data_IF_922415533404
#
_entry.id   IF_922415533404
#
_cell.length_a   1.000
_cell.length_b   1.000
_cell.length_c   1.000
_cell.angle_alpha   90.00
_cell.angle_beta   90.00
_cell.angle_gamma   90.00
#
_symmetry.space_group_name_H-M   'P 1'
#
loop_
_entity.id
_entity.type
_entity.pdbx_description
1 polymer ?
#
# COMPACT_ATOMS: atom_id res chain seq x y z
N UNK A 1 -28.93 -14.96 -0.48
CA UNK A 1 -27.48 -15.39 -0.70
C UNK A 1 -26.70 -16.22 -0.02
N UNK A 2 -26.86 -17.68 1.32
CA UNK A 2 -26.81 -18.10 2.01
C UNK A 2 -25.09 -17.48 2.59
N UNK A 3 -24.11 -17.50 1.58
CA UNK A 3 -22.83 -17.16 1.60
C UNK A 3 -22.41 -15.88 2.43
N UNK A 4 -23.66 -15.40 2.45
CA UNK A 4 -23.19 -13.36 3.01
C UNK A 4 -23.19 -13.38 4.50
N UNK A 5 -24.39 -14.42 5.62
CA UNK A 5 -24.33 -14.95 6.72
C UNK A 5 -23.32 -15.62 7.74
N UNK A 6 -22.64 -16.50 7.00
CA UNK A 6 -22.40 -17.35 7.00
C UNK A 6 -20.39 -16.81 7.62
N UNK A 7 -20.17 -16.08 6.59
CA UNK A 7 -19.16 -15.08 6.26
C UNK A 7 -18.60 -13.62 7.03
N UNK A 8 -19.49 -13.17 7.35
CA UNK A 8 -19.74 -11.77 8.03
C UNK A 8 -18.77 -12.00 9.07
N UNK A 9 -19.27 -12.98 10.28
CA UNK A 9 -18.00 -13.07 10.89
C UNK A 9 -16.39 -13.31 10.82
N UNK A 10 -16.66 -13.28 9.66
CA UNK A 10 -14.78 -13.72 9.41
C UNK A 10 -14.06 -12.97 8.90
N UNK A 11 -14.86 -11.65 9.10
CA UNK A 11 -14.32 -10.69 8.39
C UNK A 11 -13.91 -9.06 9.42
N UNK A 12 -13.37 -8.55 9.85
CA UNK A 12 -13.31 -7.44 10.76
C UNK A 12 -14.27 -6.42 10.36
N UNK A 13 -15.56 -6.20 11.74
CA UNK A 13 -16.27 -5.12 11.44
C UNK A 13 -15.86 -3.92 10.88
N UNK A 14 -16.57 -3.35 10.62
CA UNK A 14 -16.24 -2.09 9.67
C UNK A 14 -16.73 -1.21 10.45
N UNK A 15 -14.82 -0.27 10.66
CA UNK A 15 -15.33 1.00 11.62
C UNK A 15 -15.75 2.29 10.55
N UNK A 16 -16.31 3.14 12.03
CA UNK A 16 -17.28 4.55 11.56
C UNK A 16 -16.47 4.92 12.19
N UNK A 17 -14.80 5.94 11.48
CA UNK A 17 -14.13 6.54 12.22
C UNK A 17 -13.27 7.13 10.84
N UNK A 18 -13.63 7.09 9.77
CA UNK A 18 -12.82 7.72 7.94
C UNK A 18 -11.83 7.55 8.15
N UNK A 19 -11.52 6.28 8.97
CA UNK A 19 -10.08 5.43 8.45
C UNK A 19 -10.01 4.66 7.10
N UNK A 20 -8.89 4.86 6.44
CA UNK A 20 -8.28 3.99 5.13
C UNK A 20 -7.68 3.44 4.99
N UNK A 21 -7.92 2.05 4.63
CA UNK A 21 -6.78 0.82 4.18
C UNK A 21 -6.40 1.23 3.22
N UNK A 22 -4.89 1.55 2.97
CA UNK A 22 -4.41 1.49 1.97
C UNK A 22 -3.37 0.13 1.15
N UNK A 23 -4.24 -0.33 0.62
CA UNK A 23 -3.38 -1.66 -0.07
C UNK A 23 -2.35 -1.65 -0.98
N UNK A 24 -1.27 -1.66 -0.83
CA UNK A 24 0.14 -1.36 -1.65
C UNK A 24 0.82 -2.93 -1.91
N UNK A 25 0.70 -3.24 -3.06
CA UNK A 25 1.83 -4.39 -3.72
C UNK A 25 2.94 -3.64 -4.12
N UNK A 26 4.56 -3.71 -3.88
CA UNK A 26 5.41 -3.24 -4.78
C UNK A 26 6.10 -4.76 -5.10
N UNK A 27 6.91 -4.81 -5.89
CA UNK A 27 7.45 -5.95 -6.71
C UNK A 27 9.24 -4.73 -7.39
N UNK A 28 10.48 -5.36 -6.80
CA UNK A 28 11.44 -4.39 -6.62
C UNK A 28 11.12 -2.97 -7.41
N UNK A 29 10.30 -2.46 -6.40
CA UNK A 29 10.08 -0.60 -6.99
C UNK A 29 10.79 0.27 -6.50
N UNK A 30 11.65 1.19 -7.02
CA UNK A 30 12.28 2.12 -5.89
C UNK A 30 11.44 3.42 -5.73
N UNK A 31 10.41 3.51 -6.51
CA UNK A 31 9.27 4.79 -5.91
C UNK A 31 8.89 4.06 -4.61
N UNK A 32 8.53 3.16 -4.78
CA UNK A 32 7.87 2.86 -3.29
C UNK A 32 8.01 3.72 -2.04
N UNK A 33 8.71 4.13 -1.49
CA UNK A 33 8.93 4.90 -0.36
C UNK A 33 8.70 6.06 -0.80
N UNK A 34 8.92 6.84 -1.55
CA UNK A 34 8.00 8.44 -1.91
C UNK A 34 6.46 7.99 -2.34
N UNK A 35 5.91 7.46 -2.65
CA UNK A 35 4.54 7.06 -2.57
C UNK A 35 4.17 6.64 -0.74
N UNK A 36 4.69 6.09 0.17
CA UNK A 36 4.37 6.24 0.77
C UNK A 36 4.38 7.16 1.73
N UNK A 37 5.37 7.96 1.81
CA UNK A 37 5.44 9.31 1.88
C UNK A 37 4.88 10.70 1.62
N UNK A 38 4.75 10.68 0.01
CA UNK A 38 3.61 11.36 -0.60
C UNK A 38 1.56 11.06 0.07
N UNK A 39 2.18 9.43 0.25
CA UNK A 39 0.18 9.64 0.80
C UNK A 39 0.15 9.80 2.30
N UNK A 40 1.31 9.95 3.19
CA UNK A 40 1.32 10.27 4.68
C UNK A 40 1.29 12.45 4.69
N UNK A 41 2.65 12.36 3.81
CA UNK A 41 2.71 13.59 3.49
C UNK A 41 1.69 15.43 3.66
N UNK A 42 0.34 14.23 2.21
CA UNK A 42 -0.24 15.12 1.56
C UNK A 42 -1.64 14.82 2.60
N UNK A 43 -1.77 13.56 3.32
CA UNK A 43 -2.79 13.42 3.95
C UNK A 43 -3.63 14.66 4.55
N UNK A 44 -4.58 15.24 4.53
CA UNK A 44 -5.68 15.81 6.14
C UNK A 44 -5.32 14.99 7.23
N UNK A 45 -5.58 13.73 7.40
CA UNK A 45 -5.67 13.06 8.49
C UNK A 45 -4.27 11.79 8.20
N UNK A 46 -3.24 12.12 8.45
CA UNK A 46 -2.44 11.18 8.39
C UNK A 46 -2.84 9.86 9.63
N UNK A 47 -3.16 10.66 10.64
CA UNK A 47 -3.23 9.52 11.68
C UNK A 47 -4.65 8.22 11.48
N UNK A 48 -5.32 8.59 10.25
CA UNK A 48 -6.33 7.74 10.07
C UNK A 48 -5.74 6.82 8.73
N UNK A 49 -4.90 6.46 8.47
CA UNK A 49 -4.42 6.33 7.07
C UNK A 49 -3.77 4.90 7.78
N UNK A 50 -3.68 3.40 7.62
CA UNK A 50 -3.65 2.17 7.51
C UNK A 50 -3.25 1.47 6.08
N UNK A 51 -1.66 1.15 6.08
CA UNK A 51 -0.80 0.58 4.48
C UNK A 51 -0.77 -0.61 5.10
N UNK A 52 -1.08 -1.50 4.05
CA UNK A 52 -1.05 -2.94 4.23
C UNK A 52 0.11 -2.80 3.27
N UNK A 53 1.38 -2.75 3.18
CA UNK A 53 2.94 -3.04 2.27
C UNK A 53 3.13 -4.53 2.19
N UNK A 54 2.66 -4.94 0.79
CA UNK A 54 3.09 -6.55 0.79
C UNK A 54 4.68 -6.10 -0.38
N UNK A 55 5.94 -6.58 0.19
CA UNK A 55 7.01 -6.20 -0.31
C UNK A 55 7.64 -7.55 -1.05
N UNK A 56 7.83 -7.22 -2.12
CA UNK A 56 8.55 -8.22 -3.12
C UNK A 56 9.91 -7.79 -3.32
N UNK A 57 10.94 -8.36 -2.73
CA UNK A 57 12.27 -7.40 -2.83
C UNK A 57 13.26 -8.44 -2.80
N UNK A 58 14.48 -8.30 -3.71
CA UNK A 58 15.79 -8.84 -3.62
C UNK A 58 16.75 -8.45 -2.72
N UNK A 59 16.86 -9.46 -1.51
CA UNK A 59 17.34 -8.99 0.18
C UNK A 59 18.64 -9.25 -0.48
N UNK A 60 19.80 -9.98 -1.28
CA UNK A 60 20.67 -10.55 -0.84
C UNK A 60 21.99 -9.82 -1.74
N UNK A 61 23.08 -10.42 -1.57
CA UNK A 61 24.37 -9.55 -2.20
C UNK A 61 24.26 -9.26 -3.71
N UNK A 62 23.56 -10.27 -3.86
CA UNK A 62 23.38 -10.97 -5.34
C UNK A 62 22.23 -10.72 -6.22
N UNK A 63 22.15 -9.67 -5.88
CA UNK A 63 20.17 -9.04 -6.27
C UNK A 63 20.83 -8.33 -7.90
N UNK A 64 20.58 -9.14 -9.15
CA UNK A 64 20.48 -8.89 -10.01
C UNK A 64 19.48 -7.74 -10.92
N UNK A 65 19.69 -6.83 -11.45
CA UNK A 65 18.45 -6.15 -12.30
C UNK A 65 18.30 -7.06 -14.03
N UNK A 66 17.25 -6.45 -13.57
CA UNK A 66 16.64 -6.95 -15.20
C UNK A 66 17.77 -5.87 -16.38
N UNK A 67 17.97 -5.13 -15.91
CA UNK A 67 18.66 -4.43 -17.44
C UNK A 67 20.12 -4.86 -18.03
N UNK A 68 19.75 -5.54 -18.81
CA UNK A 68 21.17 -6.14 -19.87
C UNK A 68 21.45 -4.63 -20.04
N UNK A 69 22.52 -3.98 -19.44
CA UNK A 69 23.73 -3.23 -20.39
C UNK A 69 24.46 -4.09 -21.03
N UNK A 70 24.90 -4.09 -22.02
CA UNK A 70 25.67 -4.74 -23.18
C UNK A 70 25.58 -6.31 -22.97
N UNK A 71 24.36 -6.75 -22.52
CA UNK A 71 24.13 -8.47 -22.39
C UNK A 71 25.21 -8.54 -20.89
N UNK A 72 25.89 -8.07 -19.95
CA UNK A 72 25.94 -8.22 -18.84
C UNK A 72 24.93 -7.87 -17.62
N UNK A 73 24.63 -9.08 -16.69
CA UNK A 73 23.59 -8.62 -15.69
C UNK A 73 24.26 -8.18 -14.69
N UNK A 74 24.38 -7.06 -14.31
CA UNK A 74 24.90 -6.57 -13.20
C UNK A 74 24.41 -6.74 -11.42
N UNK A 75 25.53 -7.13 -11.15
CA UNK A 75 24.72 -7.43 -9.11
C UNK A 75 24.76 -6.11 -8.45
N UNK A 76 23.35 -5.53 -8.35
CA UNK A 76 22.69 -3.99 -8.61
C UNK A 76 23.11 -4.20 -6.86
N UNK A 77 22.81 -5.06 -6.06
CA UNK A 77 22.64 -5.32 -4.48
C UNK A 77 21.42 -5.16 -4.60
N UNK A 78 21.41 -5.31 -2.83
CA UNK A 78 19.84 -5.48 -2.54
C UNK A 78 18.84 -3.97 -2.96
N UNK A 79 17.09 -4.47 -3.27
CA UNK A 79 16.44 -3.25 -3.42
C UNK A 79 16.35 -2.56 -2.35
N UNK A 80 15.75 -1.42 -2.39
CA UNK A 80 15.43 -0.78 -1.51
C UNK A 80 14.71 -0.87 -0.60
N UNK A 81 14.43 -1.54 1.21
CA UNK A 81 13.61 -1.92 1.44
C UNK A 81 12.16 -0.54 1.85
N UNK A 82 11.13 -0.41 1.36
CA UNK A 82 10.24 0.37 1.33
C UNK A 82 9.97 1.17 2.78
N UNK A 83 9.72 -0.08 3.14
CA UNK A 83 9.25 0.24 4.98
C UNK A 83 10.15 0.88 5.89
N UNK A 84 11.48 0.58 5.80
CA UNK A 84 12.78 1.36 6.11
C UNK A 84 12.97 2.69 6.09
N UNK A 85 12.89 2.62 4.87
CA UNK A 85 13.11 3.82 3.86
C UNK A 85 11.95 5.09 4.65
N UNK A 86 10.44 4.73 4.26
CA UNK A 86 9.38 5.37 4.72
C UNK A 86 9.79 5.73 6.54
N UNK A 87 9.97 4.55 7.47
CA UNK A 87 9.90 4.86 8.60
C UNK A 87 10.71 5.53 9.19
N UNK A 88 12.04 5.70 8.94
CA UNK A 88 13.00 6.64 9.01
C UNK A 88 13.19 8.01 8.20
N UNK A 89 12.27 7.94 7.52
CA UNK A 89 12.15 9.42 6.59
C UNK A 89 11.43 10.33 7.83
N UNK A 90 11.85 11.73 7.53
CA UNK A 90 10.84 13.06 8.38
C UNK A 90 9.71 12.38 8.66
N UNK A 91 8.72 11.90 7.55
CA UNK A 91 7.22 12.33 7.39
C UNK A 91 6.64 10.43 8.61
N UNK A 92 7.61 9.68 8.05
CA UNK A 92 7.22 8.84 8.96
C UNK A 92 7.60 8.40 10.51
N UNK A 93 9.11 9.26 10.50
CA UNK A 93 9.16 9.60 11.96
C UNK A 93 7.92 10.66 12.83
N UNK A 94 7.34 11.97 12.22
CA UNK A 94 6.46 12.78 12.33
C UNK A 94 5.13 12.12 12.72
N UNK A 95 4.65 11.47 12.10
CA UNK A 95 3.58 10.66 12.18
C UNK A 95 3.29 9.43 12.85
N UNK A 96 4.22 9.12 13.20
CA UNK A 96 5.05 7.85 14.28
C UNK A 96 4.28 6.29 13.32
N UNK A 97 4.03 6.42 12.03
CA UNK A 97 2.86 5.48 11.46
C UNK A 97 3.35 4.40 11.73
N UNK A 98 5.16 3.95 11.86
CA UNK A 98 5.31 2.37 11.76
C UNK A 98 5.44 2.38 13.45
N UNK A 99 5.69 3.29 14.28
CA UNK A 99 5.27 2.68 15.99
C UNK A 99 4.15 2.17 15.98
N UNK A 100 2.87 3.25 15.46
CA UNK A 100 1.69 2.90 16.24
C UNK A 100 1.05 1.24 15.21
N UNK A 101 1.75 1.02 14.24
CA UNK A 101 1.57 0.07 13.41
C UNK A 101 0.77 0.07 12.52
N UNK A 102 0.22 1.16 11.76
CA UNK A 102 -0.07 1.75 10.74
C UNK A 102 0.44 1.62 10.02
N UNK A 103 1.62 0.73 9.52
CA UNK A 103 2.08 0.44 8.56
C UNK A 103 2.42 -1.14 8.88
N UNK A 104 1.53 -1.63 8.12
CA UNK A 104 1.84 -3.33 8.01
C UNK A 104 2.45 -3.78 7.03
N UNK A 105 3.70 -4.70 7.66
CA UNK A 105 4.46 -5.17 6.42
C UNK A 105 4.46 -6.42 6.32
N UNK A 106 4.64 -7.35 5.10
CA UNK A 106 5.23 -8.51 4.86
C UNK A 106 5.58 -8.03 3.34
N UNK A 107 6.86 -9.18 3.76
CA UNK A 107 8.53 -9.14 2.78
C UNK A 107 8.20 -10.72 2.11
N UNK A 108 8.36 -11.17 0.61
CA UNK A 108 8.71 -11.87 0.51
C UNK A 108 10.09 -11.75 -0.20
N UNK A 109 10.74 -12.81 -0.37
CA UNK A 109 11.84 -12.59 -1.66
C UNK A 109 11.11 -12.62 -2.94
N UNK A 110 11.78 -11.54 -4.64
CA UNK A 110 11.31 -11.52 -5.67
C UNK A 110 10.73 -13.06 -6.53
N UNK A 111 11.65 -13.69 -5.92
CA UNK A 111 11.71 -15.46 -6.48
C UNK A 111 10.51 -15.97 -6.10
N UNK A 112 9.82 -15.59 -5.14
CA UNK A 112 8.60 -15.86 -4.75
C UNK A 112 7.40 -15.62 -5.16
N UNK A 113 7.64 -14.79 -5.96
CA UNK A 113 6.59 -13.45 -6.38
C UNK A 113 5.88 -14.09 -7.37
N UNK A 114 4.17 -14.32 -7.37
CA UNK A 114 3.37 -15.11 -8.38
C UNK A 114 2.30 -13.87 -8.82
N UNK A 115 3.16 -12.60 -8.87
CA UNK A 115 2.61 -11.56 -9.97
C UNK A 115 1.74 -10.75 -9.28
N UNK A 116 0.88 -9.67 -10.02
CA UNK A 116 0.53 -8.68 -9.08
C UNK A 116 -0.93 -8.83 -8.68
N UNK A 117 -1.57 -10.33 -9.08
CA UNK A 117 -2.98 -10.35 -8.35
C UNK A 117 -2.67 -10.97 -6.56
N UNK A 118 -1.60 -11.84 -7.13
CA UNK A 118 -1.43 -12.37 -5.48
C UNK A 118 -0.63 -11.44 -4.72
N UNK A 119 0.23 -10.26 -5.04
CA UNK A 119 0.36 -9.23 -4.44
C UNK A 119 -0.66 -8.62 -3.89
N UNK A 120 -1.73 -8.24 -4.37
CA UNK A 120 -2.88 -7.57 -4.12
C UNK A 120 -4.06 -8.01 -3.20
N UNK A 121 -3.60 -9.37 -3.47
CA UNK A 121 -4.53 -10.90 -2.42
C UNK A 121 -4.26 -10.21 -1.38
N UNK A 122 -2.82 -10.59 -0.79
CA UNK A 122 -2.04 -10.90 0.08
C UNK A 122 -2.01 -9.49 1.13
N UNK A 123 -2.09 -8.31 -0.09
CA UNK A 123 -1.97 -6.64 0.96
C UNK A 123 -3.48 -6.61 1.69
N UNK A 124 -3.95 -7.44 0.69
CA UNK A 124 -5.75 -7.10 1.30
C UNK A 124 -6.22 -8.06 3.13
N UNK A 125 -5.14 -8.54 2.80
CA UNK A 125 -4.90 -9.68 4.26
C UNK A 125 -4.64 -8.61 5.30
N UNK A 126 -4.20 -7.78 5.15
CA UNK A 126 -3.58 -6.31 6.12
C UNK A 126 -5.06 -5.93 6.92
N UNK A 127 -6.25 -5.63 5.80
CA UNK A 127 -7.06 -4.96 5.98
C UNK A 127 -8.16 -5.38 7.63
N UNK A 128 -7.92 -4.72 8.70
CA UNK A 128 -8.56 -4.62 9.88
C UNK A 128 -9.66 -3.73 10.02
N UNK A 129 -10.25 -3.98 9.72
CA UNK A 129 -12.23 -2.84 9.23
C UNK A 129 -12.01 -1.56 9.41
N UNK A 130 -10.69 -1.08 8.83
CA UNK A 130 -10.73 0.46 8.31
C UNK A 130 -12.06 0.91 7.73
N UNK A 131 -12.40 2.28 7.72
CA UNK A 131 -13.82 2.28 7.21
C UNK A 131 -13.99 2.46 5.34
N UNK A 132 -13.18 2.95 4.54
CA UNK A 132 -12.69 2.92 3.84
C UNK A 132 -11.31 2.24 2.89
N UNK A 133 -11.45 1.23 1.57
CA UNK A 133 -10.60 0.27 1.29
C UNK A 133 -9.77 1.24 0.10
N UNK A 134 -8.67 1.48 -0.34
CA UNK A 134 -8.15 2.06 -1.37
C UNK A 134 -7.15 1.20 -1.75
N UNK A 135 -7.00 1.17 -3.18
CA UNK A 135 -5.35 0.00 -3.55
C UNK A 135 -4.90 1.19 -4.66
N UNK A 136 -3.66 0.74 -4.32
CA UNK A 136 -3.12 2.34 -5.25
C UNK A 136 -1.64 0.76 -5.77
N UNK A 137 -0.94 1.76 -6.57
CA UNK A 137 0.61 0.54 -7.15
C UNK A 137 1.45 1.54 -6.35
N UNK A 138 2.86 1.18 -6.14
CA UNK A 138 3.92 1.76 -5.50
C UNK A 138 4.72 2.59 -6.34
N UNK A 139 4.04 3.47 -7.35
CA UNK A 139 4.83 4.75 -8.27
C UNK A 139 3.36 5.60 -7.95
N UNK A 140 2.60 5.71 -6.83
CA UNK A 140 1.43 6.86 -6.84
C UNK A 140 2.21 7.78 -6.75
N UNK A 141 1.59 9.04 -6.91
CA UNK A 141 1.56 10.58 -6.06
C UNK A 141 0.35 10.76 -5.53
N UNK A 142 0.36 11.45 -4.95
CA UNK A 142 -0.68 12.33 -3.78
C UNK A 142 -1.15 14.13 -3.83
N UNK A 143 -1.82 14.38 -4.06
CA UNK A 143 -2.04 15.61 -3.93
C UNK A 143 -2.32 15.80 -2.34
N UNK A 144 -2.32 17.68 -2.15
CA UNK A 144 -2.88 17.92 -0.91
C UNK A 144 -4.46 17.76 -0.32
N UNK A 145 -4.59 17.18 0.93
CA UNK A 145 -5.92 16.74 1.21
C UNK A 145 -6.57 15.58 0.67
N UNK A 146 -5.59 14.43 -0.34
CA UNK A 146 -6.42 13.60 -1.28
C UNK A 146 -7.58 12.48 -0.29
N UNK A 147 -7.30 12.50 0.89
CA UNK A 147 -8.32 11.59 1.98
C UNK A 147 -9.06 12.13 1.86
N UNK A 148 -9.16 13.24 2.36
CA UNK A 148 -10.94 14.19 2.46
C UNK A 148 -11.54 14.01 0.97
N UNK A 149 -10.53 14.42 -0.07
CA UNK A 149 -11.07 14.52 -1.58
C UNK A 149 -11.69 13.17 -1.75
N UNK A 150 -10.93 11.84 -1.73
CA UNK A 150 -11.60 10.30 -2.06
C UNK A 150 -12.78 10.29 -1.13
N UNK A 151 -13.00 10.59 -0.07
CA UNK A 151 -14.37 9.98 1.46
C UNK A 151 -15.26 10.69 0.80
N UNK A 152 -14.88 12.33 0.24
CA UNK A 152 -16.07 13.25 -0.50
C UNK A 152 -16.66 12.55 -1.43
N UNK A 153 -15.65 12.14 -2.20
CA UNK A 153 -16.09 11.27 -3.86
C UNK A 153 -16.97 10.25 -3.69
N UNK A 154 -16.75 9.60 -2.55
CA UNK A 154 -17.45 8.35 -2.30
C UNK A 154 -18.48 8.38 -1.65
N UNK A 155 -18.77 9.42 -0.65
CA UNK A 155 -19.74 10.11 0.14
C UNK A 155 -20.69 10.58 -0.98
N UNK A 156 -20.39 11.35 -1.96
CA UNK A 156 -21.60 12.15 -2.48
C UNK A 156 -21.94 11.39 -3.78
N UNK A 157 -21.26 9.87 -4.23
CA UNK A 157 -22.20 9.22 -5.23
C UNK A 157 -23.15 8.77 -4.85
N UNK A 158 -24.01 9.02 -5.79
CA UNK A 158 -25.42 8.33 -6.34
C UNK A 158 -25.58 7.02 -6.10
N UNK A 159 -24.55 6.19 -5.21
CA UNK A 159 -24.68 4.58 -5.07
C UNK A 159 -24.91 3.76 -3.56
N UNK A 160 -25.49 3.18 -3.45
CA UNK A 160 -25.07 2.46 -1.92
C UNK A 160 -24.24 1.60 -1.70
N UNK A 161 -23.36 1.35 -2.52
CA UNK A 161 -21.85 0.87 -2.86
C UNK A 161 -21.15 1.03 -3.67
N UNK A 162 -20.51 2.15 -3.59
CA UNK A 162 -19.92 3.15 -4.44
C UNK A 162 -18.41 2.43 -4.51
N UNK A 163 -18.02 2.26 -5.71
CA UNK A 163 -16.85 2.63 -5.86
C UNK A 163 -16.23 3.75 -6.82
N UNK A 164 -15.11 4.02 -6.65
CA UNK A 164 -14.10 4.87 -7.50
C UNK A 164 -12.94 4.58 -7.90
N UNK A 165 -12.76 4.78 -9.20
CA UNK A 165 -11.91 3.68 -10.20
C UNK A 165 -11.01 5.40 -10.60
N UNK A 166 -9.98 5.57 -10.68
CA UNK A 166 -9.12 6.62 -11.86
C UNK A 166 -8.27 5.58 -12.43
N UNK A 167 -8.01 6.02 -13.54
CA UNK A 167 -6.55 5.25 -14.61
C UNK A 167 -5.23 6.82 -14.82
N UNK A 168 -4.15 6.22 -13.76
CA UNK A 168 -3.41 7.16 -14.14
C UNK A 168 -3.33 7.68 -15.68
N UNK A 169 -2.64 9.13 -15.72
CA UNK A 169 -2.44 9.90 -16.83
C UNK A 169 -1.20 9.23 -17.59
#
# INVERSE_FOLDING_TARGET
MKWDEENRNRFPQQRQDHSIFVSLGTYRDPFCPMTIKSLYENARHPEKLYVGLFQQNCFGPRCRTGVLKGGIVEDAGPDLNCYTEFCNSPEGIRSNACKNNHVRLFNVNESESLGPYMARYLGAKFYQGEQYYLQIDSHSEFIPDWDYHLIKMVTDAPAEKPVISTYPP
#
